data_IF_846548862422
#
_entry.id   IF_846548862422
#
_cell.length_a   1.000
_cell.length_b   1.000
_cell.length_c   1.000
_cell.angle_alpha   90.00
_cell.angle_beta   90.00
_cell.angle_gamma   90.00
#
_symmetry.space_group_name_H-M   'P 1'
#
loop_
_entity.id
_entity.type
_entity.pdbx_description
1 polymer ?
#
# COMPACT_ATOMS: atom_id res chain seq x y z
N UNK A 1 19.58 18.34 40.39
CA UNK A 1 18.74 17.78 40.42
C UNK A 1 17.14 17.92 39.91
N UNK A 2 17.61 19.10 38.76
CA UNK A 2 16.52 19.53 37.61
C UNK A 2 16.46 19.16 36.57
N UNK A 3 17.27 18.44 35.92
CA UNK A 3 17.57 17.83 34.69
C UNK A 3 16.89 16.48 34.65
N UNK A 4 16.60 15.88 35.72
CA UNK A 4 15.91 14.71 35.94
C UNK A 4 14.26 14.52 35.85
N UNK A 5 13.88 15.73 36.62
CA UNK A 5 12.23 15.69 35.79
C UNK A 5 11.94 16.17 34.69
N UNK A 6 13.01 16.87 33.93
CA UNK A 6 12.49 17.50 33.12
C UNK A 6 12.19 16.70 31.62
N UNK A 7 12.81 14.77 32.34
CA UNK A 7 12.83 13.79 31.41
C UNK A 7 11.74 12.90 31.76
N UNK A 8 11.39 13.03 32.56
CA UNK A 8 9.78 12.52 33.48
C UNK A 8 8.94 13.04 32.72
N UNK A 9 8.82 14.09 32.38
CA UNK A 9 7.19 15.00 31.99
C UNK A 9 7.33 14.94 30.17
N UNK A 10 8.44 15.04 30.06
CA UNK A 10 8.25 15.10 28.71
C UNK A 10 8.57 13.95 27.31
N UNK A 11 7.30 12.69 27.94
CA UNK A 11 7.57 11.87 27.14
C UNK A 11 6.52 11.69 26.23
N UNK A 12 6.83 12.20 24.62
CA UNK A 12 6.09 12.40 23.34
C UNK A 12 5.58 11.31 23.01
N UNK A 13 5.65 10.00 23.83
CA UNK A 13 4.71 8.82 23.52
C UNK A 13 3.51 8.85 24.94
N UNK A 14 3.28 9.57 25.67
CA UNK A 14 2.14 9.99 26.65
C UNK A 14 1.94 11.37 26.23
N UNK A 15 1.69 12.22 25.32
CA UNK A 15 1.38 13.03 25.34
C UNK A 15 -0.27 13.24 25.00
N UNK A 16 -1.05 14.21 25.39
CA UNK A 16 -2.72 14.20 24.36
C UNK A 16 -2.73 14.10 22.86
N UNK A 17 -3.65 13.96 22.52
CA UNK A 17 -3.85 14.09 21.01
C UNK A 17 -4.01 15.55 20.64
N UNK A 18 -3.55 16.20 19.57
CA UNK A 18 -3.81 17.38 19.36
C UNK A 18 -5.02 17.75 18.81
N UNK A 19 -5.68 17.09 18.23
CA UNK A 19 -7.35 17.23 17.89
C UNK A 19 -8.28 16.64 19.17
N UNK A 20 -9.67 17.11 18.75
CA UNK A 20 -10.64 16.94 19.58
C UNK A 20 -10.72 15.25 19.31
N UNK A 21 -11.17 14.91 20.97
CA UNK A 21 -11.50 13.29 20.44
C UNK A 21 -12.59 13.09 19.51
N UNK A 22 -13.83 14.05 19.40
CA UNK A 22 -14.93 13.99 18.49
C UNK A 22 -14.38 13.59 17.17
N UNK A 23 -13.01 14.29 16.44
CA UNK A 23 -12.18 14.55 15.16
C UNK A 23 -11.92 12.86 14.84
N UNK A 24 -11.05 12.89 16.34
CA UNK A 24 -10.34 11.50 16.13
C UNK A 24 -11.17 10.54 16.25
N UNK A 25 -12.39 10.40 16.68
CA UNK A 25 -13.35 8.88 16.72
C UNK A 25 -14.11 9.13 14.83
N UNK A 26 -14.25 10.20 14.17
CA UNK A 26 -13.97 10.59 13.01
C UNK A 26 -13.28 9.72 12.00
N UNK A 27 -12.15 9.59 11.90
CA UNK A 27 -10.76 9.58 11.85
C UNK A 27 -10.70 8.15 11.90
N UNK A 28 -10.87 7.19 12.82
CA UNK A 28 -11.23 5.92 13.30
C UNK A 28 -12.20 5.34 12.37
N UNK A 29 -13.69 5.66 12.74
CA UNK A 29 -14.70 5.70 12.02
C UNK A 29 -13.98 5.19 10.57
N UNK A 30 -13.52 6.47 9.46
CA UNK A 30 -12.77 6.13 8.31
C UNK A 30 -11.96 5.34 8.33
N UNK A 31 -10.68 5.11 9.25
CA UNK A 31 -9.64 4.09 8.92
C UNK A 31 -10.31 2.61 9.16
N UNK A 32 -11.34 2.41 9.62
CA UNK A 32 -12.50 1.18 9.98
C UNK A 32 -12.71 0.84 8.70
N UNK A 33 -13.14 2.12 7.93
CA UNK A 33 -13.91 1.61 6.39
C UNK A 33 -12.76 1.11 5.62
N UNK A 34 -11.67 1.97 5.34
CA UNK A 34 -10.29 1.90 4.96
C UNK A 34 -9.68 0.37 5.20
N UNK A 35 -9.57 0.12 5.97
CA UNK A 35 -9.66 -1.35 6.18
C UNK A 35 -10.72 -2.57 6.05
N UNK A 36 -11.80 -2.35 6.03
CA UNK A 36 -12.88 -3.39 5.75
C UNK A 36 -12.76 -3.40 3.85
N UNK A 37 -12.97 -1.87 3.13
CA UNK A 37 -12.38 -2.32 1.93
C UNK A 37 -11.32 -2.64 1.49
N UNK A 38 -10.04 -2.29 2.31
CA UNK A 38 -8.56 -2.81 1.93
C UNK A 38 -8.47 -4.10 1.50
N UNK A 39 -9.25 -4.76 2.45
CA UNK A 39 -8.94 -6.41 2.75
C UNK A 39 -9.94 -6.76 1.53
N UNK A 40 -11.12 -6.12 1.25
CA UNK A 40 -12.29 -7.09 0.79
C UNK A 40 -12.03 -6.89 -0.95
N UNK A 41 -11.51 -5.50 -1.27
CA UNK A 41 -11.43 -5.30 -2.98
C UNK A 41 -10.10 -5.97 -3.52
N UNK A 42 -9.18 -5.92 -2.53
CA UNK A 42 -7.63 -6.30 -3.04
C UNK A 42 -7.53 -7.88 -2.40
N UNK A 43 -8.24 -8.48 -2.06
CA UNK A 43 -8.50 -9.79 -1.83
C UNK A 43 -9.28 -10.19 -2.82
N UNK A 44 -10.52 -10.06 -3.38
CA UNK A 44 -11.16 -10.72 -4.39
C UNK A 44 -10.17 -9.87 -6.05
N UNK A 45 -9.18 -9.16 -5.82
CA UNK A 45 -8.87 -9.02 -6.85
C UNK A 45 -7.39 -10.41 -7.15
N UNK A 46 -7.29 -10.15 -6.00
CA UNK A 46 -5.99 -11.43 -5.60
C UNK A 46 -6.40 -12.81 -6.17
N UNK A 47 -7.89 -12.66 -5.60
CA UNK A 47 -8.37 -14.47 -5.86
C UNK A 47 -8.86 -15.13 -7.07
N UNK A 48 -9.28 -13.16 -8.14
CA UNK A 48 -9.34 -13.49 -9.57
C UNK A 48 -8.01 -14.08 -10.08
N UNK A 49 -7.08 -13.34 -10.17
CA UNK A 49 -5.69 -13.40 -10.42
C UNK A 49 -4.87 -14.76 -10.23
N UNK A 50 -5.70 -15.21 -9.58
CA UNK A 50 -4.69 -16.81 -8.41
C UNK A 50 -5.48 -18.04 -9.63
N UNK A 51 -6.95 -17.34 -9.71
CA UNK A 51 -7.60 -18.74 -10.19
C UNK A 51 -7.62 -18.48 -12.05
N UNK A 52 -6.95 -17.01 -12.45
CA UNK A 52 -6.45 -17.62 -13.84
C UNK A 52 -5.03 -17.43 -14.20
N UNK A 53 -4.50 -18.34 -13.21
CA UNK A 53 -3.04 -18.78 -13.51
C UNK A 53 -2.72 -19.11 -14.81
N UNK A 54 -2.97 -19.70 -15.74
CA UNK A 54 -2.89 -20.16 -16.68
C UNK A 54 -2.67 -19.38 -17.81
N UNK A 55 -3.24 -17.76 -17.49
CA UNK A 55 -3.48 -17.16 -18.55
C UNK A 55 -3.36 -15.46 -17.96
N UNK A 56 -1.87 -15.78 -17.31
CA UNK A 56 -0.85 -14.32 -16.98
C UNK A 56 -0.23 -14.15 -17.97
N UNK A 57 -0.51 -12.37 -17.47
CA UNK A 57 0.68 -11.76 -18.51
C UNK A 57 1.71 -11.46 -17.56
N UNK A 58 2.76 -10.97 -17.96
CA UNK A 58 3.58 -10.38 -17.14
C UNK A 58 3.41 -8.96 -15.76
N UNK A 59 2.27 -8.34 -16.32
CA UNK A 59 1.58 -7.32 -16.00
C UNK A 59 0.14 -7.57 -14.57
N UNK A 60 0.21 -8.87 -14.61
CA UNK A 60 -0.82 -9.50 -13.64
C UNK A 60 0.49 -9.98 -12.59
N UNK A 61 1.55 -10.18 -12.42
CA UNK A 61 2.53 -10.07 -11.96
C UNK A 61 2.57 -8.80 -11.21
N UNK A 62 2.67 -7.58 -11.18
CA UNK A 62 2.66 -5.96 -10.91
C UNK A 62 1.68 -6.07 -9.88
N UNK A 63 0.16 -6.24 -10.35
CA UNK A 63 -1.15 -6.13 -9.82
C UNK A 63 -1.13 -6.97 -8.71
N UNK A 64 -0.46 -8.31 -8.60
CA UNK A 64 -0.59 -9.35 -7.74
C UNK A 64 -0.21 -8.74 -6.65
N UNK A 65 1.66 -8.22 -6.85
CA UNK A 65 2.39 -7.55 -5.99
C UNK A 65 1.82 -6.56 -5.19
N UNK A 66 0.96 -5.85 -6.10
CA UNK A 66 0.37 -4.32 -5.63
C UNK A 66 -1.09 -4.52 -4.74
N UNK A 67 -1.60 -5.90 -5.00
CA UNK A 67 -3.00 -6.38 -4.31
C UNK A 67 -1.85 -6.55 -2.83
N UNK A 68 -1.09 -7.90 -2.84
CA UNK A 68 -0.09 -8.00 -1.84
C UNK A 68 0.44 -6.81 -0.80
N UNK A 69 0.61 -5.62 -1.32
CA UNK A 69 1.15 -4.22 -0.81
C UNK A 69 0.31 -3.71 0.09
N UNK A 70 -1.05 -3.82 -0.62
CA UNK A 70 -2.09 -2.90 -0.09
C UNK A 70 -2.63 -3.61 0.82
N UNK A 71 -2.93 -5.33 0.60
CA UNK A 71 -3.48 -5.87 1.92
C UNK A 71 -2.25 -5.94 2.98
N UNK A 72 -0.89 -5.66 3.23
CA UNK A 72 0.16 -5.71 4.23
C UNK A 72 -0.30 -4.52 4.54
N UNK A 73 -0.89 -3.08 4.24
CA UNK A 73 -0.82 -2.13 4.79
C UNK A 73 -2.35 -1.86 5.51
N UNK A 74 -2.93 -2.87 4.97
CA UNK A 74 -4.24 -2.84 5.40
C UNK A 74 -4.11 -3.53 6.98
N UNK A 75 -3.65 -4.60 7.01
CA UNK A 75 -3.80 -5.82 7.82
C UNK A 75 -2.34 -5.37 8.83
N UNK A 76 -1.12 -4.87 8.52
CA UNK A 76 -0.02 -4.32 9.76
C UNK A 76 -0.08 -3.02 9.80
N UNK A 77 -0.49 -2.23 8.82
CA UNK A 77 -0.49 -0.68 8.87
C UNK A 77 -1.40 0.24 9.48
N UNK A 78 -2.87 -0.47 9.22
CA UNK A 78 -4.02 0.66 9.88
C UNK A 78 -4.60 0.38 11.56
N UNK A 79 -4.31 -0.98 12.18
CA UNK A 79 -4.76 -1.47 12.94
C UNK A 79 -4.27 -0.27 14.26
N UNK A 80 -3.25 -0.19 14.25
CA UNK A 80 -2.43 0.70 15.02
C UNK A 80 -3.00 2.09 15.31
N UNK A 81 -2.99 3.25 14.44
CA UNK A 81 -3.75 4.42 14.21
C UNK A 81 -4.89 3.76 14.25
N UNK A 82 -5.64 2.79 13.93
CA UNK A 82 -7.21 2.86 14.15
C UNK A 82 -8.04 2.87 15.75
N UNK A 83 -6.96 1.76 16.27
CA UNK A 83 -7.23 2.10 17.56
C UNK A 83 -6.96 3.46 18.57
N UNK A 84 -5.68 3.43 18.09
CA UNK A 84 -5.35 5.17 18.47
C UNK A 84 -6.33 6.24 18.50
N UNK A 85 -7.10 6.01 16.92
CA UNK A 85 -7.73 7.43 16.91
C UNK A 85 -9.39 7.02 17.44
N UNK A 86 -9.30 5.75 17.68
CA UNK A 86 -10.74 5.65 18.70
C UNK A 86 -10.62 5.90 20.06
N UNK A 87 -9.35 5.41 20.42
CA UNK A 87 -9.16 6.47 21.85
C UNK A 87 -8.62 7.47 21.82
N UNK A 88 -8.26 8.23 21.05
CA UNK A 88 -8.56 9.61 20.90
C UNK A 88 -6.78 9.87 21.85
N UNK A 89 -5.73 8.49 21.26
CA UNK A 89 -4.51 8.90 22.21
C UNK A 89 -3.93 7.73 21.56
N UNK A 90 -2.40 7.65 21.63
CA UNK A 90 -1.45 6.91 21.09
C UNK A 90 -1.30 5.92 21.94
N UNK A 91 -1.42 4.71 21.84
CA UNK A 91 -1.63 3.26 22.93
C UNK A 91 -0.56 2.77 22.99
N UNK A 92 0.40 2.84 21.83
CA UNK A 92 1.40 1.68 22.01
C UNK A 92 2.94 1.81 22.06
N UNK A 93 3.07 3.28 22.78
CA UNK A 93 4.46 3.84 23.13
C UNK A 93 5.51 3.86 21.65
N UNK A 94 7.02 3.79 22.00
CA UNK A 94 7.79 3.57 20.78
C UNK A 94 7.85 2.88 20.23
N UNK A 95 8.66 1.38 20.21
CA UNK A 95 8.72 0.58 20.04
C UNK A 95 7.88 0.35 18.49
N UNK A 96 6.49 0.36 18.96
CA UNK A 96 4.83 0.02 18.21
C UNK A 96 4.95 1.21 17.01
N UNK A 97 5.10 2.36 17.45
CA UNK A 97 4.89 3.52 16.51
C UNK A 97 6.01 3.18 15.58
N UNK A 98 7.38 3.15 15.78
CA UNK A 98 8.81 2.63 14.88
C UNK A 98 8.30 1.67 14.05
N UNK A 99 7.32 0.46 14.47
CA UNK A 99 6.53 -0.70 13.68
C UNK A 99 5.83 0.18 12.76
N UNK A 100 5.01 0.74 13.11
CA UNK A 100 3.86 1.22 12.32
C UNK A 100 4.53 2.31 11.30
N UNK A 101 5.83 3.50 11.79
CA UNK A 101 5.72 4.25 10.73
C UNK A 101 6.75 3.64 9.93
N UNK A 102 7.70 2.41 10.25
CA UNK A 102 8.45 1.79 9.37
C UNK A 102 7.27 0.43 8.25
N UNK A 103 6.41 -0.05 8.61
CA UNK A 103 5.44 -0.86 7.58
C UNK A 103 4.67 0.22 6.62
N UNK A 104 4.10 1.12 7.04
CA UNK A 104 3.29 2.20 6.23
C UNK A 104 4.18 2.93 5.60
N UNK A 105 5.81 3.12 5.56
CA UNK A 105 6.33 3.92 4.68
C UNK A 105 7.04 2.85 4.04
N UNK A 106 7.42 2.04 3.72
CA UNK A 106 8.35 0.49 3.15
C UNK A 106 6.81 0.10 2.65
N UNK A 107 6.05 -0.12 2.51
CA UNK A 107 4.97 -0.80 2.07
C UNK A 107 4.14 0.38 0.90
N UNK A 108 4.04 1.83 1.44
CA UNK A 108 3.68 2.93 0.59
C UNK A 108 4.91 2.90 -0.39
N UNK A 109 6.21 3.20 -0.38
CA UNK A 109 7.01 3.08 -1.45
C UNK A 109 7.52 2.02 -2.42
N UNK A 110 6.82 1.22 -1.64
CA UNK A 110 6.93 -0.33 -3.07
C UNK A 110 6.00 -0.29 -3.89
N UNK A 111 4.34 0.22 -3.39
CA UNK A 111 2.99 0.31 -3.81
C UNK A 111 3.26 1.31 -4.87
N UNK A 112 4.20 2.72 -4.74
CA UNK A 112 4.10 3.74 -5.36
C UNK A 112 5.47 3.39 -6.87
N UNK A 113 6.40 2.40 -6.37
CA UNK A 113 7.24 1.96 -7.43
C UNK A 113 6.47 0.84 -8.41
N UNK A 114 5.57 -0.09 -7.40
CA UNK A 114 5.00 -0.98 -8.23
C UNK A 114 3.94 0.18 -9.64
N UNK A 115 3.09 1.08 -9.00
CA UNK A 115 2.34 2.13 -9.73
C UNK A 115 3.03 2.83 -10.68
N UNK A 116 4.17 3.11 -10.75
CA UNK A 116 5.25 3.77 -11.57
C UNK A 116 5.10 2.59 -12.80
N UNK A 117 6.30 1.59 -12.43
CA UNK A 117 6.07 0.19 -13.20
C UNK A 117 5.09 0.29 -14.37
N UNK A 118 3.79 0.17 -13.47
CA UNK A 118 2.59 -0.14 -14.43
C UNK A 118 1.75 0.95 -15.16
N UNK A 119 2.16 2.54 -14.71
CA UNK A 119 2.20 3.30 -15.53
C UNK A 119 2.90 3.47 -16.54
N UNK A 120 4.29 3.29 -16.68
CA UNK A 120 5.22 3.10 -17.66
C UNK A 120 4.92 2.02 -19.23
N UNK A 121 4.69 1.09 -18.06
CA UNK A 121 4.27 -0.16 -19.40
C UNK A 121 2.97 0.36 -19.86
N UNK A 122 2.32 1.37 -19.52
CA UNK A 122 1.07 1.21 -20.56
C UNK A 122 1.01 2.61 -21.45
N UNK A 123 2.06 3.44 -20.56
CA UNK A 123 2.50 4.70 -21.48
C UNK A 123 3.29 3.98 -23.33
N UNK A 124 4.21 3.33 -22.94
CA UNK A 124 5.02 2.32 -23.78
C UNK A 124 4.19 1.85 -25.12
N UNK A 125 2.89 0.87 -24.21
CA UNK A 125 2.06 0.13 -25.39
C UNK A 125 0.67 1.21 -25.72
N UNK A 126 0.72 2.57 -25.56
CA UNK A 126 -0.48 3.38 -26.54
C UNK A 126 0.88 3.71 -27.21
N UNK A 127 2.56 4.33 -27.26
CA UNK A 127 2.86 5.04 -27.92
C UNK A 127 3.67 4.74 -29.12
N UNK A 128 3.66 2.86 -28.68
CA UNK A 128 4.32 2.41 -29.96
C UNK A 128 3.25 0.98 -30.11
N UNK A 129 1.97 1.08 -30.75
CA UNK A 129 1.48 0.35 -31.72
C UNK A 129 2.33 -0.23 -32.74
N UNK A 130 2.35 -1.52 -32.63
CA UNK A 130 3.13 -2.87 -33.48
C UNK A 130 4.61 -2.96 -32.92
N UNK A 131 5.00 -2.77 -31.83
CA UNK A 131 6.15 -3.26 -31.24
C UNK A 131 5.71 -4.24 -30.09
N UNK A 132 6.59 -5.07 -30.05
CA UNK A 132 6.48 -6.23 -29.17
C UNK A 132 6.55 -5.83 -27.84
N UNK A 133 5.97 -6.38 -26.60
CA UNK A 133 5.54 -6.01 -25.66
C UNK A 133 6.86 -6.23 -24.65
N UNK A 134 7.70 -4.76 -24.37
CA UNK A 134 8.70 -4.48 -23.80
C UNK A 134 9.38 -5.53 -22.39
N UNK A 135 7.67 -6.13 -21.53
CA UNK A 135 7.88 -6.23 -20.80
C UNK A 135 7.54 -7.77 -20.38
N UNK A 136 8.45 -8.23 -20.10
CA UNK A 136 8.23 -10.26 -20.19
C UNK A 136 8.26 -10.56 -18.23
N UNK A 137 8.05 -11.75 -18.37
CA UNK A 137 8.16 -11.95 -16.59
C UNK A 137 9.78 -11.91 -16.19
N UNK A 138 10.65 -12.23 -16.76
CA UNK A 138 11.96 -11.72 -16.20
C UNK A 138 12.19 -10.21 -15.87
N UNK A 139 11.42 -9.21 -16.74
CA UNK A 139 11.46 -7.96 -16.32
C UNK A 139 10.49 -7.86 -15.22
N UNK A 140 9.53 -8.36 -15.16
CA UNK A 140 8.60 -7.89 -14.46
C UNK A 140 9.24 -8.17 -12.63
N UNK A 141 9.23 -9.37 -12.60
CA UNK A 141 10.03 -9.93 -11.56
C UNK A 141 11.33 -8.79 -11.39
N UNK A 142 12.21 -8.53 -11.98
CA UNK A 142 13.18 -7.91 -11.42
C UNK A 142 12.61 -6.34 -10.92
N UNK A 143 11.84 -5.82 -11.50
CA UNK A 143 11.42 -4.69 -11.48
C UNK A 143 10.63 -4.44 -9.96
N UNK A 144 9.59 -6.16 -9.75
CA UNK A 144 9.22 -6.22 -8.60
C UNK A 144 10.23 -5.97 -7.35
N UNK A 145 11.33 -6.69 -7.35
CA UNK A 145 12.68 -6.62 -6.77
C UNK A 145 13.11 -5.57 -6.24
N UNK A 146 13.67 -4.95 -7.54
CA UNK A 146 14.44 -3.50 -7.41
C UNK A 146 13.29 -2.60 -6.60
N UNK A 147 11.95 -2.63 -6.52
CA UNK A 147 10.96 -2.09 -5.92
C UNK A 147 10.87 -1.90 -4.46
N UNK A 148 11.00 -3.17 -4.07
CA UNK A 148 11.32 -4.18 -2.43
C UNK A 148 12.85 -3.35 -2.24
N UNK A 149 14.09 -3.48 -3.01
CA UNK A 149 14.94 -3.05 -2.36
C UNK A 149 14.78 -1.30 -2.53
N UNK A 150 14.12 -0.59 -3.35
CA UNK A 150 14.00 1.13 -3.43
C UNK A 150 13.35 1.21 -1.95
N UNK A 151 12.19 0.38 -1.73
CA UNK A 151 11.28 0.38 -0.37
C UNK A 151 11.97 0.91 0.81
N UNK A 152 13.34 -0.22 0.89
CA UNK A 152 13.83 -0.41 1.84
C UNK A 152 14.98 0.44 2.61
N UNK A 153 15.43 0.89 0.60
CA UNK A 153 16.34 2.20 0.66
C UNK A 153 15.99 3.05 1.60
N UNK A 154 14.72 3.48 1.35
CA UNK A 154 14.13 4.89 2.15
C UNK A 154 13.47 4.65 3.65
N UNK A 155 13.07 3.36 3.78
CA UNK A 155 12.37 2.97 5.13
C UNK A 155 13.19 2.46 5.75
N UNK A 156 14.40 2.47 5.79
CA UNK A 156 15.58 1.43 7.05
C UNK A 156 16.41 2.40 8.00
N UNK A 157 17.20 4.26 6.70
CA UNK A 157 17.56 4.72 6.77
C UNK A 157 17.32 5.71 8.20
N UNK A 158 15.78 6.00 8.69
CA UNK A 158 15.59 6.42 10.01
C UNK A 158 15.50 5.52 11.16
N UNK A 159 15.45 4.45 11.02
CA UNK A 159 16.02 3.46 12.04
C UNK A 159 17.30 2.96 12.15
N UNK A 160 18.27 3.84 11.48
CA UNK A 160 19.72 4.08 11.80
C UNK A 160 20.35 5.38 11.70
N UNK A 161 19.56 6.22 12.16
CA UNK A 161 20.13 7.57 12.57
C UNK A 161 19.44 8.56 11.76
N UNK A 162 19.63 8.82 10.31
CA UNK A 162 19.46 9.59 9.06
C UNK A 162 18.61 10.54 9.03
N UNK A 163 17.25 9.79 9.86
CA UNK A 163 15.87 10.29 10.22
C UNK A 163 15.39 9.80 11.58
N UNK A 164 14.49 10.01 11.87
CA UNK A 164 13.90 9.57 13.21
C UNK A 164 12.10 9.47 12.60
N UNK A 165 11.41 7.66 13.20
CA UNK A 165 10.30 7.63 13.26
C UNK A 165 9.52 8.26 14.36
N UNK A 166 8.00 9.17 14.60
CA UNK A 166 7.65 9.72 15.50
C UNK A 166 6.39 9.76 15.40
N UNK A 167 5.71 10.09 16.41
CA UNK A 167 3.91 10.94 16.12
C UNK A 167 3.72 11.95 15.14
N UNK A 168 2.87 11.84 14.37
CA UNK A 168 2.62 12.22 13.16
C UNK A 168 0.79 13.18 13.27
N UNK A 169 1.10 14.23 12.69
CA UNK A 169 -0.21 15.11 12.77
C UNK A 169 -0.80 15.02 13.96
N UNK A 170 -2.03 14.84 14.26
CA UNK A 170 -2.82 14.76 15.82
C UNK A 170 -2.31 13.34 16.76
N UNK A 171 -0.82 12.83 16.42
CA UNK A 171 -0.12 11.90 17.51
C UNK A 171 -1.06 11.09 17.72
N UNK A 172 -1.81 10.58 16.65
CA UNK A 172 -2.48 8.48 16.62
C UNK A 172 -1.72 8.02 15.54
N UNK A 173 -0.88 8.61 14.49
CA UNK A 173 -0.04 7.67 13.78
C UNK A 173 1.16 7.76 13.59
N UNK A 174 2.12 7.23 13.16
CA UNK A 174 3.75 7.66 13.17
C UNK A 174 3.93 7.54 11.49
N UNK A 175 5.40 8.69 11.50
CA UNK A 175 5.56 8.54 10.25
C UNK A 175 7.29 9.09 10.34
N UNK A 176 7.94 9.37 9.04
CA UNK A 176 9.23 9.87 9.14
C UNK A 176 9.22 11.30 9.86
N UNK A 177 9.72 11.53 10.76
CA UNK A 177 9.94 13.10 11.20
C UNK A 177 10.38 14.25 9.97
N UNK A 178 9.39 14.87 9.80
CA UNK A 178 9.06 15.88 8.79
C UNK A 178 9.27 17.34 9.03
N UNK A 179 9.15 17.75 10.67
CA UNK A 179 9.68 18.87 10.87
C UNK A 179 10.90 19.24 12.02
N UNK A 180 11.46 19.29 11.88
CA UNK A 180 12.70 19.44 12.56
C UNK A 180 14.04 19.76 11.74
N UNK A 181 14.72 20.88 12.48
CA UNK A 181 16.09 21.97 12.00
C UNK A 181 17.46 20.44 11.76
N UNK A 182 17.29 19.36 12.30
CA UNK A 182 18.77 18.71 12.10
C UNK A 182 18.95 18.45 10.69
N UNK A 183 20.57 18.51 10.75
CA UNK A 183 21.04 18.04 9.46
C UNK A 183 20.82 16.87 8.91
N UNK A 184 20.58 15.75 9.70
CA UNK A 184 19.78 14.50 9.45
C UNK A 184 18.70 15.02 8.79
N UNK A 185 17.70 15.21 9.28
CA UNK A 185 16.27 15.03 9.44
C UNK A 185 16.16 16.20 7.97
N UNK A 186 17.02 16.89 7.64
CA UNK A 186 17.03 18.15 6.38
C UNK A 186 17.39 17.63 5.40
N UNK A 187 18.84 16.67 5.60
CA UNK A 187 19.00 16.44 4.05
C UNK A 187 18.60 14.90 3.92
N UNK A 188 18.29 14.16 4.86
CA UNK A 188 16.61 12.96 4.30
C UNK A 188 15.70 13.39 3.47
N UNK A 189 15.19 14.56 4.25
CA UNK A 189 13.89 15.23 3.67
C UNK A 189 14.31 15.89 1.94
N UNK A 190 15.15 16.18 2.05
CA UNK A 190 15.93 17.03 0.78
C UNK A 190 15.86 16.13 -0.06
N UNK A 191 16.51 15.11 0.04
CA UNK A 191 17.17 13.78 -0.50
C UNK A 191 15.68 12.98 -1.04
N UNK A 192 14.60 12.75 -0.40
CA UNK A 192 13.42 11.88 -0.56
C UNK A 192 13.00 13.09 -1.76
N UNK A 193 12.36 14.11 -1.81
CA UNK A 193 11.72 15.32 -2.32
C UNK A 193 12.84 15.53 -3.35
N UNK A 194 14.22 15.78 -3.47
CA UNK A 194 14.89 15.63 -5.13
C UNK A 194 14.78 14.27 -5.61
N UNK A 195 14.38 13.22 -5.34
CA UNK A 195 14.80 12.15 -5.82
C UNK A 195 13.22 11.63 -6.50
N UNK A 196 12.34 12.58 -5.66
CA UNK A 196 10.23 12.17 -6.16
C UNK A 196 10.23 12.59 -7.49
N UNK A 197 11.22 13.14 -8.93
CA UNK A 197 11.26 14.47 -9.13
C UNK A 197 10.23 15.65 -8.37
N UNK A 198 10.81 16.81 -8.89
CA UNK A 198 10.22 18.06 -8.93
C UNK A 198 8.97 17.84 -8.17
N UNK A 199 9.36 18.03 -6.52
CA UNK A 199 8.06 18.88 -6.01
C UNK A 199 7.25 19.80 -6.91
N UNK A 200 6.03 19.13 -7.15
CA UNK A 200 4.60 20.15 -7.56
C UNK A 200 4.51 21.38 -7.05
N UNK A 201 4.96 20.98 -5.89
CA UNK A 201 4.49 22.08 -4.68
C UNK A 201 5.68 23.20 -4.24
N UNK A 202 7.00 22.95 -4.62
CA UNK A 202 7.79 23.94 -4.83
C UNK A 202 6.91 25.35 -4.98
N UNK A 203 6.33 24.52 -5.77
CA UNK A 203 4.74 25.74 -5.95
C UNK A 203 3.78 26.42 -5.10
N UNK A 204 2.75 25.42 -4.18
CA UNK A 204 1.82 25.71 -3.57
C UNK A 204 3.14 26.40 -1.57
N UNK A 205 4.32 25.79 -1.58
CA UNK A 205 4.34 25.91 -0.33
C UNK A 205 5.66 27.34 -0.28
N UNK A 206 5.38 27.47 -1.37
CA UNK A 206 6.22 29.12 -1.85
C UNK A 206 5.33 30.34 -1.60
N UNK A 207 3.84 29.86 -2.16
CA UNK A 207 3.13 31.18 -2.22
C UNK A 207 2.02 31.45 -0.74
N UNK A 208 2.30 30.20 -0.09
CA UNK A 208 1.13 30.06 1.53
C UNK A 208 2.18 30.59 2.54
N UNK A 209 2.16 31.59 3.43
CA UNK A 209 2.84 31.82 4.34
C UNK A 209 2.43 30.66 5.57
N UNK A 210 3.55 30.81 6.47
CA UNK A 210 3.81 30.15 7.70
C UNK A 210 2.82 30.60 9.48
N UNK A 211 1.88 30.60 8.98
CA UNK A 211 0.60 30.89 10.04
C UNK A 211 -0.57 30.41 9.98
N UNK A 212 -0.31 29.16 10.67
CA UNK A 212 -1.96 28.10 10.84
C UNK A 212 -2.44 26.81 9.41
N UNK A 213 -1.06 25.70 9.75
CA UNK A 213 -1.58 24.50 9.68
C UNK A 213 -1.96 24.11 10.55
N UNK A 214 -3.24 23.79 10.92
CA UNK A 214 -3.92 23.16 12.13
C UNK A 214 -3.43 21.64 12.20
N UNK A 215 -2.61 20.74 13.56
CA UNK A 215 -2.63 19.83 13.71
C UNK A 215 -3.56 18.68 12.91
N UNK A 216 -4.57 18.91 12.69
CA UNK A 216 -5.79 18.51 11.56
C UNK A 216 -5.29 18.49 9.98
N UNK A 217 -4.75 19.66 9.32
CA UNK A 217 -4.54 19.97 8.22
C UNK A 217 -3.06 19.03 8.05
N UNK A 218 -2.25 18.45 9.08
CA UNK A 218 -1.34 17.85 9.02
C UNK A 218 -1.72 16.02 8.28
N UNK A 219 -2.62 15.79 8.91
CA UNK A 219 -2.88 14.36 9.19
C UNK A 219 -3.54 14.35 7.70
N UNK A 220 -4.31 15.02 6.82
CA UNK A 220 -4.91 14.85 5.24
C UNK A 220 -4.15 14.09 4.23
N UNK A 221 -2.99 14.66 4.33
CA UNK A 221 -1.92 13.39 3.33
C UNK A 221 -2.06 12.12 3.84
N UNK A 222 -1.80 11.32 5.17
CA UNK A 222 -1.14 10.40 5.87
C UNK A 222 -2.67 9.59 5.82
N UNK A 223 -4.17 10.27 5.12
CA UNK A 223 -5.44 9.82 5.19
C UNK A 223 -4.93 9.57 3.74
N UNK A 224 -5.23 10.17 3.17
CA UNK A 224 -5.12 10.02 1.35
C UNK A 224 -3.77 8.79 1.39
N UNK A 225 -3.12 8.67 1.68
CA UNK A 225 -1.70 7.91 1.69
C UNK A 225 -2.85 6.30 2.16
N UNK A 226 -3.37 6.08 3.09
CA UNK A 226 -4.07 5.36 3.30
C UNK A 226 -4.84 5.17 2.50
N UNK A 227 -5.98 6.06 1.85
CA UNK A 227 -6.70 5.37 1.20
C UNK A 227 -6.54 5.24 0.08
N UNK A 228 -5.55 4.87 -0.55
CA UNK A 228 -4.81 4.49 -1.59
C UNK A 228 -4.75 2.78 -1.55
N UNK A 229 -5.17 2.31 -0.62
CA UNK A 229 -5.26 1.13 -0.53
C UNK A 229 -6.49 0.29 -1.54
N UNK A 230 -7.20 1.40 -0.77
CA UNK A 230 -9.02 0.78 -1.83
C UNK A 230 -9.41 1.66 -3.07
N UNK A 231 -8.35 2.69 -3.18
CA UNK A 231 -8.94 3.80 -5.00
C UNK A 231 -7.99 2.60 -5.90
N UNK A 232 -6.48 1.98 -5.45
CA UNK A 232 -6.09 0.81 -6.07
C UNK A 232 -6.69 0.06 -6.86
N UNK A 233 -7.65 -1.06 -6.44
CA UNK A 233 -8.64 -1.83 -6.79
C UNK A 233 -9.64 -0.81 -8.29
N UNK A 234 -10.04 0.06 -7.80
CA UNK A 234 -11.17 0.74 -8.89
C UNK A 234 -10.40 1.04 -10.05
N UNK A 235 -9.02 1.83 -10.10
CA UNK A 235 -8.75 2.31 -10.99
C UNK A 235 -8.18 1.13 -12.08
N UNK A 236 -7.59 0.11 -11.38
CA UNK A 236 -7.19 -1.50 -12.29
C UNK A 236 -8.63 -1.92 -13.00
N UNK A 237 -9.75 -1.92 -12.27
CA UNK A 237 -10.53 -2.50 -12.94
C UNK A 237 -11.52 -1.48 -13.90
N UNK A 238 -11.34 -0.03 -13.79
CA UNK A 238 -11.74 0.17 -15.06
C UNK A 238 -10.62 1.13 -15.90
N UNK A 239 -9.38 1.07 -15.69
CA UNK A 239 -8.45 0.85 -16.58
C UNK A 239 -7.64 -0.26 -17.43
N UNK A 240 -8.14 -1.34 -17.43
CA UNK A 240 -7.70 -2.58 -17.63
C UNK A 240 -8.63 -3.40 -18.19
N UNK A 241 -9.43 -3.52 -19.52
CA UNK A 241 -10.45 -4.07 -20.40
C UNK A 241 -9.69 -5.97 -19.87
N UNK A 242 -8.87 -6.14 -19.66
CA UNK A 242 -8.36 -7.66 -19.72
C UNK A 242 -8.35 -8.03 -18.46
N UNK A 243 -8.34 -7.52 -17.01
CA UNK A 243 -8.99 -7.87 -15.83
C UNK A 243 -10.41 -7.54 -15.73
N UNK A 244 -11.21 -6.49 -16.19
CA UNK A 244 -12.82 -6.55 -16.58
C UNK A 244 -13.15 -8.69 -17.43
N UNK A 245 -12.20 -8.47 -18.32
CA UNK A 245 -12.69 -10.38 -19.26
C UNK A 245 -12.31 -11.35 -18.21
N UNK A 246 -11.36 -11.19 -17.22
CA UNK A 246 -10.90 -12.35 -16.22
C UNK A 246 -12.27 -12.06 -14.78
N UNK A 247 -12.59 -10.81 -14.55
CA UNK A 247 -13.77 -10.80 -13.65
C UNK A 247 -14.92 -11.44 -14.09
N UNK A 248 -15.47 -10.87 -15.32
CA UNK A 248 -16.55 -11.29 -16.10
C UNK A 248 -16.71 -12.88 -16.14
N UNK A 249 -15.55 -13.78 -16.35
CA UNK A 249 -15.29 -15.39 -16.44
C UNK A 249 -15.22 -15.88 -15.37
N UNK A 250 -14.64 -15.30 -14.01
CA UNK A 250 -14.92 -15.94 -12.82
C UNK A 250 -16.26 -15.76 -12.27
N UNK A 251 -16.48 -14.49 -12.59
CA UNK A 251 -17.98 -14.56 -11.77
C UNK A 251 -18.98 -15.46 -12.34
N UNK A 252 -18.95 -15.79 -13.67
CA UNK A 252 -19.87 -17.16 -14.26
C UNK A 252 -19.23 -18.41 -13.42
N UNK A 253 -18.08 -18.28 -13.40
CA UNK A 253 -17.56 -19.57 -12.85
C UNK A 253 -18.16 -19.98 -11.21
N UNK A 254 -18.14 -19.01 -10.54
CA UNK A 254 -18.79 -18.72 -9.44
C UNK A 254 -20.05 -18.92 -9.21
N UNK A 255 -21.07 -18.55 -10.05
CA UNK A 255 -22.47 -19.09 -10.30
C UNK A 255 -22.82 -20.18 -10.84
N UNK A 256 -21.67 -20.88 -11.05
CA UNK A 256 -21.63 -22.09 -11.90
C UNK A 256 -21.39 -23.10 -10.89
N UNK A 257 -20.45 -22.84 -9.97
CA UNK A 257 -20.37 -24.04 -8.64
C UNK A 257 -21.85 -23.80 -7.80
N UNK A 258 -22.32 -22.29 -7.97
CA UNK A 258 -23.57 -22.16 -6.59
C UNK A 258 -24.58 -22.77 -7.03
N UNK A 259 -24.30 -23.35 -8.50
CA UNK A 259 -26.10 -23.99 -9.06
C UNK A 259 -26.14 -24.83 -9.22
N UNK A 260 -24.85 -25.97 -9.39
CA UNK A 260 -24.67 -27.36 -9.28
C UNK A 260 -23.07 -28.49 -8.14
N UNK A 261 -23.79 -28.15 -6.92
CA UNK A 261 -23.20 -28.66 -5.74
C UNK A 261 -23.35 -30.20 -6.27
N UNK A 262 -23.79 -30.97 -7.16
CA UNK A 262 -23.93 -32.43 -7.23
C UNK A 262 -22.70 -32.94 -8.04
N UNK A 263 -21.76 -32.21 -8.64
CA UNK A 263 -20.98 -32.38 -10.06
C UNK A 263 -19.47 -32.99 -9.31
N UNK A 264 -19.21 -32.55 -8.09
CA UNK A 264 -18.18 -32.04 -7.27
C UNK A 264 -17.62 -33.86 -7.16
N UNK A 265 -18.87 -34.59 -6.97
CA UNK A 265 -18.95 -35.93 -5.94
C UNK A 265 -18.68 -36.99 -7.23
N UNK A 266 -18.92 -36.80 -8.75
CA UNK A 266 -18.85 -37.34 -9.74
C UNK A 266 -17.21 -37.56 -10.62
N UNK A 267 -16.57 -36.62 -10.10
CA UNK A 267 -15.11 -36.68 -10.85
C UNK A 267 -14.25 -37.37 -10.32
N UNK A 268 -13.98 -37.77 -8.55
CA UNK A 268 -13.31 -38.86 -7.74
C UNK A 268 -13.04 -39.70 -7.91
N UNK A 269 -13.89 -40.64 -8.74
CA UNK A 269 -14.16 -42.18 -8.87
C UNK A 269 -13.93 -42.75 -10.44
N UNK A 270 -13.39 -41.94 -12.16
CA UNK A 270 -12.67 -42.71 -12.92
C UNK A 270 -11.78 -43.51 -12.86
N UNK A 271 -10.84 -44.08 -12.48
CA UNK A 271 -9.62 -44.75 -12.69
C UNK A 271 -9.26 -44.22 -14.54
N UNK A 272 -7.89 -44.32 -14.46
CA UNK A 272 -7.15 -43.88 -15.55
C UNK A 272 -6.99 -45.48 -16.27
N UNK A 273 -7.53 -45.62 -17.61
CA UNK A 273 -7.17 -46.44 -19.12
C UNK A 273 -7.82 -45.63 -20.32
N UNK A 274 -6.75 -44.72 -21.06
CA UNK A 274 -7.00 -45.18 -22.81
C UNK A 274 -5.80 -44.25 -23.14
N UNK A 275 -4.24 -44.50 -23.26
CA UNK A 275 -3.41 -44.11 -24.16
C UNK A 275 -3.60 -45.48 -24.82
N UNK A 276 -3.96 -45.48 -26.30
CA UNK A 276 -3.87 -46.68 -27.01
C UNK A 276 -3.06 -45.88 -28.20
N UNK A 277 -2.00 -45.71 -28.83
CA UNK A 277 -1.48 -45.44 -29.60
C UNK A 277 -2.14 -46.21 -31.24
N UNK A 278 -2.08 -44.73 -32.32
CA UNK A 278 -2.32 -45.75 -33.51
C UNK A 278 -1.35 -46.21 -34.22
N UNK A 279 -1.09 -47.06 -34.55
CA UNK A 279 -0.12 -47.82 -35.68
C UNK A 279 -0.77 -47.80 -37.25
N UNK A 280 -0.27 -47.01 -38.22
CA UNK A 280 -0.77 -46.86 -39.61
C UNK A 280 0.74 -48.02 -40.02
N UNK A 281 0.17 -48.58 -41.25
CA UNK A 281 0.87 -49.21 -41.98
C UNK A 281 2.05 -50.26 -41.78
#
# INVERSE_FOLDING_TARGET
MNESLNSFVYNEWTQPALASCQILKWIGGYLCFTFICGITLNGIILSILCDSKHRRSPIDIFIICLCISDLLASLLGIPLPLTSNLACRWLYGKYLCYYEGFIAYFVGMVGLYLLTALSLNRYWIIVTPNREEFVTFKTAYISVFLSILGGLFWAVPPILGWNDYTLEGARTSCSIRWQDRTVNVISYNILIIAWTPYAFVAFISSFFSPTIISPLGASIPAIFAKSSVYFNPFVYIMSNSHIRSKLFHWRKTINRTQSDPSKETFELTTPLNKCRTPLTS
#
